data_IF_027608113056
#
_entry.id   IF_027608113056
#
_cell.length_a   1.000
_cell.length_b   1.000
_cell.length_c   1.000
_cell.angle_alpha   90.00
_cell.angle_beta   90.00
_cell.angle_gamma   90.00
#
_symmetry.space_group_name_H-M   'P 1'
#
loop_
_entity.id
_entity.type
_entity.pdbx_description
1 polymer ?
#
# COMPACT_ATOMS: atom_id res chain seq x y z
N UNK A 1 13.32 -38.66 -34.83
CA UNK A 1 13.79 -38.80 -33.79
C UNK A 1 14.56 -37.58 -33.16
N UNK A 2 14.48 -37.02 -32.02
CA UNK A 2 15.07 -35.86 -31.03
C UNK A 2 15.17 -34.30 -31.92
N UNK A 3 13.90 -33.35 -31.50
CA UNK A 3 13.50 -32.43 -30.47
C UNK A 3 14.64 -32.19 -29.10
N UNK A 4 15.12 -30.99 -29.39
CA UNK A 4 15.29 -30.32 -28.15
C UNK A 4 15.44 -28.85 -28.97
N UNK A 5 14.24 -28.33 -29.06
CA UNK A 5 13.59 -26.83 -27.66
C UNK A 5 14.94 -26.36 -27.56
N UNK A 6 15.04 -25.20 -27.65
CA UNK A 6 15.45 -23.99 -26.38
C UNK A 6 15.68 -22.48 -27.10
N UNK A 7 13.83 -22.08 -27.41
CA UNK A 7 13.11 -20.85 -27.47
C UNK A 7 13.62 -20.30 -25.90
N UNK A 8 14.86 -19.15 -26.28
CA UNK A 8 15.37 -18.27 -25.49
C UNK A 8 14.15 -17.49 -25.12
N UNK A 9 13.58 -18.28 -23.78
CA UNK A 9 12.36 -16.97 -23.51
C UNK A 9 12.78 -15.84 -22.78
N UNK A 10 11.84 -14.84 -23.02
CA UNK A 10 11.59 -13.48 -22.91
C UNK A 10 11.70 -13.49 -21.27
N UNK A 11 12.58 -12.55 -20.74
CA UNK A 11 12.57 -11.94 -19.35
C UNK A 11 13.37 -11.04 -19.63
N UNK A 12 13.08 -9.88 -20.09
CA UNK A 12 13.92 -8.65 -19.19
C UNK A 12 12.49 -7.65 -19.75
N UNK A 13 11.64 -7.35 -19.00
CA UNK A 13 10.32 -6.69 -18.90
C UNK A 13 11.32 -5.33 -17.98
N UNK A 14 11.40 -3.57 -18.36
CA UNK A 14 12.14 -2.66 -18.13
C UNK A 14 11.43 -3.12 -16.88
N UNK A 15 12.67 -2.58 -15.55
CA UNK A 15 12.59 -2.46 -14.54
C UNK A 15 12.26 -1.18 -14.49
N UNK A 16 10.50 -1.17 -13.77
CA UNK A 16 9.80 0.09 -13.70
C UNK A 16 10.45 0.70 -12.41
N UNK A 17 11.72 0.99 -12.17
CA UNK A 17 11.84 1.79 -11.19
C UNK A 17 11.28 2.94 -11.02
N UNK A 18 10.04 3.27 -11.00
CA UNK A 18 9.52 4.39 -10.75
C UNK A 18 10.39 5.65 -10.02
N UNK A 19 10.75 6.33 -10.77
CA UNK A 19 11.51 7.73 -10.18
C UNK A 19 10.33 8.39 -9.59
N UNK A 20 9.98 7.84 -8.99
CA UNK A 20 8.99 8.74 -8.13
C UNK A 20 9.37 10.21 -7.30
N UNK A 21 9.17 10.94 -8.32
CA UNK A 21 9.76 12.44 -7.84
C UNK A 21 8.15 13.12 -6.43
N UNK A 22 8.70 12.49 -5.33
CA UNK A 22 7.32 12.58 -4.03
C UNK A 22 7.49 14.20 -4.12
N UNK A 23 8.31 15.56 -4.93
CA UNK A 23 8.28 16.79 -4.80
C UNK A 23 6.82 17.27 -4.78
N UNK A 24 6.10 16.73 -5.75
CA UNK A 24 4.84 17.26 -6.02
C UNK A 24 3.56 16.04 -5.88
N UNK A 25 3.04 15.79 -4.39
CA UNK A 25 2.26 14.93 -4.27
C UNK A 25 0.87 16.28 -4.35
N UNK A 26 -0.55 15.26 -4.76
CA UNK A 26 -1.72 15.81 -4.97
C UNK A 26 -2.39 16.16 -3.43
N UNK A 27 -3.07 16.90 -2.42
CA UNK A 27 -3.49 16.47 -1.05
C UNK A 27 -4.55 15.34 -1.09
N UNK A 28 -5.01 14.38 -1.76
CA UNK A 28 -5.26 12.71 -1.42
C UNK A 28 -4.35 11.98 -1.33
N UNK A 29 -3.14 12.18 -2.61
CA UNK A 29 -1.88 11.33 -2.62
C UNK A 29 -1.56 11.79 -1.01
N UNK A 30 -1.11 12.71 -0.56
CA UNK A 30 -0.72 13.17 1.13
C UNK A 30 -1.48 12.29 1.81
N UNK A 31 -2.58 12.91 1.67
CA UNK A 31 -3.62 11.92 2.97
C UNK A 31 -3.66 10.48 2.92
N UNK A 32 -3.20 9.55 1.73
CA UNK A 32 -3.11 7.87 2.09
C UNK A 32 -2.20 7.67 2.45
N UNK A 33 -0.85 8.53 2.09
CA UNK A 33 0.66 8.27 2.43
C UNK A 33 0.12 8.42 4.26
N UNK A 34 0.06 9.47 4.47
CA UNK A 34 -0.27 10.07 6.10
C UNK A 34 -1.10 8.87 6.41
N UNK A 35 -2.13 8.39 6.21
CA UNK A 35 -3.18 7.44 7.28
C UNK A 35 -2.11 5.57 6.83
N UNK A 36 -1.12 5.79 5.89
CA UNK A 36 -0.13 4.08 5.74
C UNK A 36 0.66 4.57 7.13
N UNK A 37 1.45 6.33 7.20
CA UNK A 37 2.28 6.29 8.17
C UNK A 37 1.83 5.98 9.79
N UNK A 38 0.30 6.69 9.73
CA UNK A 38 0.04 6.59 11.18
C UNK A 38 -0.65 5.30 11.33
N UNK A 39 -1.23 4.46 10.34
CA UNK A 39 -1.63 3.09 10.45
C UNK A 39 -0.47 2.30 11.89
N UNK A 40 -1.30 2.12 12.97
CA UNK A 40 -0.72 0.46 13.76
C UNK A 40 -0.35 -0.76 13.51
N UNK A 41 -1.93 -0.98 13.60
CA UNK A 41 -2.27 -2.45 13.04
C UNK A 41 -3.97 -2.29 11.91
N UNK A 42 -4.30 -2.65 11.07
CA UNK A 42 -5.26 -2.28 10.09
C UNK A 42 -5.07 -2.31 8.76
N UNK A 43 -6.24 -1.48 7.94
CA UNK A 43 -6.27 -1.26 6.66
C UNK A 43 -6.70 0.07 6.57
N UNK A 44 -5.65 0.38 5.14
CA UNK A 44 -6.54 1.71 4.51
C UNK A 44 -7.35 1.26 3.46
N UNK A 45 -8.25 1.56 2.77
CA UNK A 45 -8.62 1.28 1.86
C UNK A 45 -8.66 2.81 0.86
N UNK A 46 -8.64 2.56 -0.46
CA UNK A 46 -8.89 3.62 -1.57
C UNK A 46 -9.83 3.76 -2.84
N UNK A 47 -10.80 4.15 -2.76
CA UNK A 47 -11.54 4.18 -3.89
C UNK A 47 -11.45 5.35 -4.85
N UNK A 48 -11.37 4.83 -6.12
CA UNK A 48 -10.47 5.84 -7.21
C UNK A 48 -11.83 5.64 -8.27
N UNK A 49 -11.92 6.89 -8.62
CA UNK A 49 -13.15 7.28 -9.73
C UNK A 49 -12.59 8.23 -10.62
N UNK A 50 -12.04 7.74 -11.95
CA UNK A 50 -11.46 8.79 -13.36
C UNK A 50 -10.35 9.00 -12.71
N UNK A 51 -9.37 8.07 -12.37
CA UNK A 51 -7.80 8.59 -11.88
C UNK A 51 -8.22 9.43 -10.67
N UNK A 52 -9.35 9.70 -9.94
CA UNK A 52 -9.19 10.66 -8.96
C UNK A 52 -9.17 9.86 -7.37
N UNK A 53 -8.57 9.99 -6.26
CA UNK A 53 -8.64 9.08 -5.30
C UNK A 53 -9.97 9.95 -4.99
N UNK A 54 -11.23 9.82 -4.43
CA UNK A 54 -12.44 10.35 -4.35
C UNK A 54 -12.49 9.83 -2.68
N UNK A 55 -12.23 8.77 -1.57
CA UNK A 55 -12.61 8.23 -0.75
C UNK A 55 -11.41 7.34 -0.20
N UNK A 56 -10.93 7.50 1.05
CA UNK A 56 -9.83 6.97 1.85
C UNK A 56 -10.56 6.73 3.08
N UNK A 57 -10.57 5.48 3.63
CA UNK A 57 -11.06 4.71 5.05
C UNK A 57 -10.06 4.07 5.52
N UNK A 58 -9.74 4.39 6.77
CA UNK A 58 -8.70 3.97 7.97
C UNK A 58 -9.51 3.29 8.77
N UNK A 59 -9.20 1.59 8.88
CA UNK A 59 -9.96 1.04 9.84
C UNK A 59 -8.25 0.42 10.27
N UNK A 60 -8.64 0.84 12.37
CA UNK A 60 -7.66 0.06 12.88
C UNK A 60 -8.12 -1.02 13.68
N UNK A 61 -7.62 -1.76 14.36
CA UNK A 61 -7.68 -2.60 15.39
C UNK A 61 -6.44 -2.78 16.76
N UNK A 62 -7.17 -2.23 17.40
CA UNK A 62 -6.87 -1.38 18.93
C UNK A 62 -6.55 -2.51 19.93
N UNK A 63 -5.37 -3.46 20.32
CA UNK A 63 -5.02 -4.24 21.44
C UNK A 63 -5.80 -3.57 23.11
N UNK A 64 -7.05 -3.85 23.55
CA UNK A 64 -6.98 -3.31 24.64
C UNK A 64 -6.76 -3.70 25.76
N UNK A 65 -6.03 -3.02 26.02
CA UNK A 65 -5.31 -3.93 27.48
C UNK A 65 -6.32 -3.71 28.88
N UNK A 66 -6.71 -4.81 29.11
CA UNK A 66 -7.16 -4.94 30.26
C UNK A 66 -6.29 -3.83 31.79
N UNK A 67 -7.19 -2.77 32.05
CA UNK A 67 -6.56 -1.96 33.27
C UNK A 67 -6.31 -2.79 34.36
N UNK A 68 -5.28 -3.46 34.64
CA UNK A 68 -4.97 -4.02 35.51
C UNK A 68 -4.40 -3.18 36.76
N UNK A 69 -6.02 -2.68 37.51
CA UNK A 69 -5.87 -1.91 38.74
C UNK A 69 -7.42 -2.19 39.40
N UNK A 70 -6.54 -3.33 40.10
CA UNK A 70 -6.85 -3.57 41.73
C UNK A 70 -6.97 -2.24 42.30
N UNK A 71 -7.74 -1.65 42.82
CA UNK A 71 -7.91 -1.01 43.53
C UNK A 71 -8.23 -1.28 45.27
N UNK A 72 -6.35 -0.72 45.81
CA UNK A 72 -6.55 -1.00 47.71
C UNK A 72 -6.84 -0.36 48.17
#
# INVERSE_FOLDING_TARGET
MNAARRKSRAASAPEFEPAVNIVNLSDSEFAVLTALREIGYGQVEVVVHGSQIVQITRSERVRVEEPRGRPL
#
